data_IF_297587486725
#
_entry.id   IF_297587486725
#
_cell.length_a   1.000
_cell.length_b   1.000
_cell.length_c   1.000
_cell.angle_alpha   90.00
_cell.angle_beta   90.00
_cell.angle_gamma   90.00
#
_symmetry.space_group_name_H-M   'P 1'
#
loop_
_entity.id
_entity.type
_entity.pdbx_description
1 polymer ?
#
# COMPACT_ATOMS: atom_id res chain seq x y z
N UNK A 1 44.40 3.29 1.59
CA UNK A 1 43.59 1.86 1.50
C UNK A 1 42.29 2.66 2.37
N UNK A 2 41.27 2.73 0.81
CA UNK A 2 39.89 3.47 1.10
C UNK A 2 38.91 3.00 1.62
N UNK A 3 38.59 3.20 2.90
CA UNK A 3 37.28 2.50 3.30
C UNK A 3 35.80 2.93 2.39
N UNK A 4 35.58 2.09 1.67
CA UNK A 4 34.12 2.59 0.58
C UNK A 4 32.99 2.38 1.88
N UNK A 5 32.97 3.03 2.66
CA UNK A 5 31.53 3.22 3.09
C UNK A 5 30.30 2.73 2.05
N UNK A 6 29.58 1.85 2.28
CA UNK A 6 29.02 1.46 1.38
C UNK A 6 27.62 2.17 1.92
N UNK A 7 27.12 2.61 0.64
CA UNK A 7 26.01 3.45 -0.04
C UNK A 7 25.05 2.45 1.01
N UNK A 8 24.11 2.98 2.08
CA UNK A 8 22.96 2.46 2.77
C UNK A 8 21.96 2.94 2.00
N UNK A 9 20.95 2.34 1.03
CA UNK A 9 19.98 2.59 0.23
C UNK A 9 19.00 3.47 1.23
N UNK A 10 18.97 4.67 1.08
CA UNK A 10 18.08 5.26 2.24
C UNK A 10 16.41 5.04 2.30
N UNK A 11 16.26 3.64 2.54
CA UNK A 11 15.06 3.43 3.16
C UNK A 11 14.31 4.65 3.93
N UNK A 12 13.46 5.83 3.51
CA UNK A 12 12.61 6.63 3.78
C UNK A 12 11.64 5.91 4.55
N UNK A 13 11.35 5.72 5.97
CA UNK A 13 10.51 5.55 6.70
C UNK A 13 9.53 6.21 6.88
N UNK A 14 8.32 6.42 6.23
CA UNK A 14 7.75 7.13 6.44
C UNK A 14 6.49 6.91 7.68
N UNK A 15 6.41 6.92 8.60
CA UNK A 15 5.59 6.62 9.74
C UNK A 15 4.18 7.33 9.74
N UNK A 16 3.05 7.33 9.56
CA UNK A 16 1.63 7.87 9.81
C UNK A 16 0.86 7.35 10.85
N UNK A 17 0.79 8.90 11.86
CA UNK A 17 0.48 8.44 13.11
C UNK A 17 -1.26 8.60 13.09
N UNK A 18 -2.57 8.53 13.15
CA UNK A 18 -4.07 8.96 12.81
C UNK A 18 -4.23 8.91 14.34
N UNK A 19 -4.15 10.61 14.25
CA UNK A 19 -5.29 11.05 15.64
C UNK A 19 -7.15 11.21 15.11
N UNK A 20 -7.88 10.51 16.02
CA UNK A 20 -9.25 10.97 15.98
C UNK A 20 -9.67 12.29 15.67
N UNK A 21 -10.09 12.78 14.95
CA UNK A 21 -10.48 14.25 14.52
C UNK A 21 -11.94 13.89 14.67
N UNK A 22 -12.32 14.76 15.69
CA UNK A 22 -14.04 15.16 15.79
C UNK A 22 -14.78 16.06 15.08
N UNK A 23 -14.34 16.15 13.72
CA UNK A 23 -15.09 17.37 12.70
C UNK A 23 -15.24 16.26 11.51
N UNK A 24 -16.31 15.52 10.94
CA UNK A 24 -16.28 15.11 9.75
C UNK A 24 -16.59 15.64 8.53
N UNK A 25 -16.58 16.83 8.69
CA UNK A 25 -16.10 17.90 7.13
C UNK A 25 -14.84 18.15 5.83
N UNK A 26 -14.11 17.70 6.61
CA UNK A 26 -12.36 17.67 6.11
C UNK A 26 -12.38 15.84 6.05
N UNK A 27 -12.40 15.10 4.71
CA UNK A 27 -12.40 13.79 4.43
C UNK A 27 -10.72 14.13 3.40
N UNK A 28 -9.73 13.92 4.33
CA UNK A 28 -8.49 13.80 3.37
C UNK A 28 -8.42 12.54 2.63
N UNK A 29 -8.58 12.82 1.43
CA UNK A 29 -8.56 11.40 0.39
C UNK A 29 -7.01 11.23 0.35
N UNK A 30 -6.40 10.26 1.19
CA UNK A 30 -5.03 9.68 0.78
C UNK A 30 -5.32 8.47 0.23
N UNK A 31 -4.43 8.86 -0.95
CA UNK A 31 -4.29 7.25 -2.19
C UNK A 31 -2.42 7.22 -1.51
N UNK A 32 -2.78 5.77 -1.04
CA UNK A 32 -1.68 5.00 -0.50
C UNK A 32 -1.33 4.53 -2.13
N UNK A 33 -0.33 4.35 -3.07
CA UNK A 33 0.07 3.17 -3.89
C UNK A 33 1.24 2.49 -3.20
N UNK A 34 0.15 1.24 -2.84
CA UNK A 34 1.60 0.21 -2.35
C UNK A 34 2.19 -0.44 -3.64
N UNK A 35 3.86 -0.35 -3.45
CA UNK A 35 4.57 -1.06 -4.77
C UNK A 35 5.18 -2.13 -3.83
N UNK A 36 4.15 -3.27 -4.64
CA UNK A 36 4.90 -4.94 -3.98
C UNK A 36 3.80 -5.35 -3.63
N UNK A 37 2.67 -5.19 -3.96
CA UNK A 37 1.71 -5.69 -2.87
C UNK A 37 1.94 -6.98 -1.87
N UNK A 38 2.15 -8.18 -2.53
CA UNK A 38 2.09 -9.47 -2.26
C UNK A 38 0.32 -9.85 -2.11
N UNK A 39 0.60 -10.13 0.11
CA UNK A 39 -0.68 -10.61 0.37
C UNK A 39 -1.24 -9.01 0.93
N UNK A 40 -1.21 -7.73 0.39
CA UNK A 40 -1.61 -6.54 0.81
C UNK A 40 -2.02 -6.24 1.79
N UNK A 41 -1.18 -7.01 3.00
CA UNK A 41 -1.56 -6.62 4.38
C UNK A 41 -1.55 -5.11 4.84
N UNK A 42 -0.42 -4.53 4.86
CA UNK A 42 -0.96 -2.86 4.78
C UNK A 42 -1.85 -1.91 3.99
N UNK A 43 -1.79 -1.94 2.54
CA UNK A 43 -3.15 -1.72 1.87
C UNK A 43 -4.17 -1.83 2.53
N UNK A 44 -4.56 -2.95 2.70
CA UNK A 44 -6.00 -3.92 3.36
C UNK A 44 -6.40 -3.39 4.67
N UNK A 45 -5.29 -3.06 5.85
CA UNK A 45 -5.83 -2.11 6.66
C UNK A 45 -5.97 -0.61 6.82
N UNK A 46 -5.35 -0.41 6.19
CA UNK A 46 -4.86 1.43 5.63
C UNK A 46 -6.77 1.53 5.05
N UNK A 47 -7.49 0.40 3.94
CA UNK A 47 -8.77 0.45 3.54
C UNK A 47 -9.41 0.62 4.73
N UNK A 48 -9.47 -0.62 5.53
CA UNK A 48 -10.43 -0.76 6.61
C UNK A 48 -10.20 0.65 7.33
N UNK A 49 -9.29 1.62 7.46
CA UNK A 49 -9.33 2.89 8.19
C UNK A 49 -10.09 3.53 7.73
N UNK A 50 -10.18 3.34 6.45
CA UNK A 50 -11.11 4.39 5.52
C UNK A 50 -10.32 5.26 4.16
N UNK A 51 -9.06 4.65 4.34
CA UNK A 51 -7.93 5.35 2.90
C UNK A 51 -8.89 4.54 1.88
N UNK A 52 -7.87 5.74 0.93
CA UNK A 52 -8.12 4.72 -0.44
C UNK A 52 -7.39 4.27 -1.30
N UNK A 53 -7.04 3.25 -1.66
CA UNK A 53 -6.01 2.42 -1.27
C UNK A 53 -5.92 1.87 -3.12
N UNK A 54 -4.76 1.66 -3.67
CA UNK A 54 -4.93 1.32 -4.88
C UNK A 54 -3.93 0.30 -4.74
N UNK A 55 -3.45 -0.91 -4.80
CA UNK A 55 -2.83 -2.01 -4.91
C UNK A 55 -1.98 -2.86 -6.13
N UNK A 56 -0.58 -2.28 -6.01
CA UNK A 56 -0.19 -2.49 -7.19
C UNK A 56 1.37 -3.94 -7.05
N UNK A 57 1.08 -4.35 -7.89
CA UNK A 57 2.39 -5.58 -7.72
C UNK A 57 3.19 -5.77 -9.33
N UNK A 58 4.25 -6.78 -9.78
CA UNK A 58 4.53 -6.99 -10.65
C UNK A 58 3.66 -7.66 -11.84
N UNK A 59 3.49 -6.90 -13.26
CA UNK A 59 2.38 -7.75 -14.17
C UNK A 59 2.61 -9.03 -14.54
N UNK A 60 4.20 -9.67 -13.89
CA UNK A 60 4.68 -10.71 -14.40
C UNK A 60 4.29 -11.24 -13.51
N UNK A 61 4.23 -10.88 -12.00
CA UNK A 61 3.60 -11.80 -11.14
C UNK A 61 2.00 -12.07 -11.07
N UNK A 62 1.52 -12.63 -12.22
CA UNK A 62 -0.10 -12.44 -11.67
C UNK A 62 -0.83 -13.39 -10.37
N UNK A 63 0.09 -13.92 -9.73
CA UNK A 63 -0.52 -14.97 -8.18
C UNK A 63 -0.21 -13.48 -7.26
N UNK A 64 0.63 -13.08 -7.47
CA UNK A 64 0.62 -11.69 -6.25
C UNK A 64 -0.80 -10.53 -6.81
N UNK A 65 -0.82 -10.02 -7.88
CA UNK A 65 -2.25 -9.43 -8.06
C UNK A 65 -3.65 -10.26 -7.66
N UNK A 66 -3.38 -11.78 -8.14
CA UNK A 66 -4.50 -12.62 -7.71
C UNK A 66 -4.88 -12.61 -6.02
N UNK A 67 -3.69 -12.82 -5.15
CA UNK A 67 -3.52 -12.81 -3.85
C UNK A 67 -4.15 -11.52 -3.58
N UNK A 68 -3.90 -10.24 -4.03
CA UNK A 68 -4.34 -9.03 -3.37
C UNK A 68 -5.93 -9.06 -3.72
N UNK A 69 -6.38 -9.50 -4.37
CA UNK A 69 -7.95 -9.75 -4.80
C UNK A 69 -8.78 -10.12 -3.90
N UNK A 70 -8.24 -11.60 -4.03
CA UNK A 70 -8.65 -12.69 -2.58
C UNK A 70 -8.78 -11.71 -1.69
N UNK A 71 -7.47 -10.77 -1.18
CA UNK A 71 -7.44 -10.39 0.24
C UNK A 71 -8.46 -9.35 0.38
N UNK A 72 -8.42 -8.61 -0.71
CA UNK A 72 -9.53 -7.68 -0.64
C UNK A 72 -11.00 -7.95 -0.57
N UNK A 73 -11.45 -9.17 -1.64
CA UNK A 73 -12.81 -9.84 -1.34
C UNK A 73 -13.30 -10.39 -0.16
N UNK A 74 -12.38 -11.38 1.04
CA UNK A 74 -12.55 -11.72 2.23
C UNK A 74 -12.33 -10.64 3.17
N UNK A 75 -12.19 -9.13 3.17
CA UNK A 75 -12.19 -8.02 3.63
C UNK A 75 -13.33 -7.01 3.28
N UNK A 76 -14.15 -7.86 2.25
CA UNK A 76 -15.41 -6.46 2.25
C UNK A 76 -14.44 -5.10 1.75
N UNK A 77 -13.37 -5.50 0.89
CA UNK A 77 -13.14 -4.27 0.67
C UNK A 77 -13.09 -4.01 -1.01
N UNK A 78 -14.73 -3.78 -1.47
CA UNK A 78 -14.78 -3.70 -2.58
C UNK A 78 -14.45 -2.94 -4.29
N UNK A 79 -13.96 -1.97 -3.36
CA UNK A 79 -13.77 -0.41 -3.75
C UNK A 79 -11.42 -0.27 -4.14
N UNK A 80 -11.07 -1.28 -3.94
CA UNK A 80 -9.72 -0.92 -3.84
C UNK A 80 -9.37 -1.78 -5.70
N UNK A 81 -8.64 -0.64 -5.95
CA UNK A 81 -7.93 -1.03 -7.48
C UNK A 81 -6.82 -1.86 -6.88
N UNK A 82 -6.74 -3.11 -7.62
CA UNK A 82 -5.47 -3.55 -7.74
C UNK A 82 -4.91 -3.57 -9.63
N UNK A 83 -3.85 -3.13 -9.41
CA UNK A 83 -3.12 -2.86 -10.70
C UNK A 83 -1.85 -3.85 -10.95
N UNK A 84 -1.78 -4.02 -12.35
CA UNK A 84 -0.17 -4.60 -12.47
C UNK A 84 0.86 -3.49 -13.14
N UNK A 85 1.78 -3.69 -12.92
CA UNK A 85 2.86 -2.70 -13.25
C UNK A 85 4.20 -3.44 -13.52
N UNK A 86 4.42 -3.01 -14.68
CA UNK A 86 5.95 -3.16 -15.58
C UNK A 86 7.10 -2.33 -15.00
N UNK A 87 7.99 -2.42 -15.05
CA UNK A 87 9.53 -1.81 -14.89
C UNK A 87 10.13 -1.87 -16.06
#
# INVERSE_FOLDING_TARGET
MENRATEMSNIVQKSFTFEEYEDPKQSLNVSIPELGAGVSLPGVVAAKCGAQVILSDSAELPLCLENCRRTCEVNELPNVLVVGITW
#
